data_IF_237427632789
#
_entry.id   IF_237427632789
#
_cell.length_a   1.000
_cell.length_b   1.000
_cell.length_c   1.000
_cell.angle_alpha   90.00
_cell.angle_beta   90.00
_cell.angle_gamma   90.00
#
_symmetry.space_group_name_H-M   'P 1'
#
loop_
_entity.id
_entity.type
_entity.pdbx_description
1 polymer ?
#
# COMPACT_ATOMS: atom_id res chain seq x y z
N UNK A 1 -38.26 30.76 -32.16
CA UNK A 1 -38.54 29.87 -32.45
C UNK A 1 -37.15 28.65 -32.37
N UNK A 2 -35.95 29.76 -32.95
CA UNK A 2 -34.80 29.22 -33.23
C UNK A 2 -33.62 29.50 -32.16
N UNK A 3 -34.35 30.26 -30.84
CA UNK A 3 -33.25 30.50 -29.77
C UNK A 3 -33.66 29.60 -28.44
N UNK A 4 -35.24 28.69 -28.94
CA UNK A 4 -35.45 28.38 -27.74
C UNK A 4 -34.90 26.59 -27.66
N UNK A 5 -34.62 25.99 -28.75
CA UNK A 5 -33.58 25.11 -29.66
C UNK A 5 -32.10 25.19 -28.59
N UNK A 6 -31.50 25.89 -29.20
CA UNK A 6 -30.19 26.32 -28.72
C UNK A 6 -30.06 25.96 -26.89
N UNK A 7 -31.14 26.55 -25.90
CA UNK A 7 -31.41 26.51 -24.64
C UNK A 7 -31.66 25.25 -23.96
N UNK A 8 -31.99 24.19 -25.22
CA UNK A 8 -32.34 22.75 -24.69
C UNK A 8 -31.13 21.73 -25.24
N UNK A 9 -30.29 22.37 -26.02
CA UNK A 9 -29.01 21.75 -25.93
C UNK A 9 -28.26 21.86 -25.28
N UNK A 10 -27.88 22.82 -24.73
CA UNK A 10 -27.29 23.57 -23.53
C UNK A 10 -27.60 22.60 -22.22
N UNK A 11 -28.70 22.49 -22.06
CA UNK A 11 -29.25 21.72 -20.73
C UNK A 11 -29.01 20.33 -20.88
N UNK A 12 -28.85 19.88 -21.95
CA UNK A 12 -28.15 18.56 -21.94
C UNK A 12 -27.17 18.02 -22.09
N UNK A 13 -25.76 18.69 -21.52
CA UNK A 13 -24.59 18.90 -21.54
C UNK A 13 -24.50 19.09 -19.57
N UNK A 14 -25.12 19.40 -19.45
CA UNK A 14 -25.65 19.65 -17.76
C UNK A 14 -25.86 18.30 -16.79
N UNK A 15 -25.57 16.89 -16.83
CA UNK A 15 -25.86 16.00 -16.14
C UNK A 15 -25.13 14.68 -16.17
N UNK A 16 -23.57 14.82 -15.86
CA UNK A 16 -23.06 13.44 -16.06
C UNK A 16 -22.00 13.86 -14.88
N UNK A 17 -22.35 14.33 -13.48
CA UNK A 17 -21.80 14.50 -12.32
C UNK A 17 -21.63 12.65 -11.88
N UNK A 18 -20.50 11.84 -12.66
CA UNK A 18 -20.81 10.63 -11.94
C UNK A 18 -20.51 10.48 -10.43
N UNK A 19 -21.72 9.73 -9.90
CA UNK A 19 -22.18 9.80 -8.51
C UNK A 19 -21.36 8.27 -8.32
N UNK A 20 -20.78 7.74 -9.44
CA UNK A 20 -20.27 6.53 -9.33
C UNK A 20 -18.83 6.40 -8.53
N UNK A 21 -18.58 5.01 -8.10
CA UNK A 21 -17.15 5.15 -7.64
C UNK A 21 -16.02 5.43 -8.95
N UNK A 22 -14.99 5.69 -8.49
CA UNK A 22 -14.18 6.20 -9.63
C UNK A 22 -12.32 5.50 -8.83
N UNK A 23 -11.79 4.49 -9.92
CA UNK A 23 -10.68 3.50 -9.81
C UNK A 23 -9.98 4.60 -10.43
N UNK A 24 -8.62 4.85 -10.08
CA UNK A 24 -8.02 5.95 -10.47
C UNK A 24 -6.08 4.98 -10.69
N UNK A 25 -5.23 5.24 -11.27
CA UNK A 25 -3.83 3.92 -11.54
C UNK A 25 -2.64 4.79 -11.10
N UNK A 26 -3.11 6.65 -11.59
CA UNK A 26 -1.66 7.58 -11.75
C UNK A 26 -2.16 8.92 -10.79
N UNK A 27 -2.82 8.58 -9.82
CA UNK A 27 -3.35 9.98 -8.95
C UNK A 27 -2.24 10.51 -7.84
N UNK A 28 -2.59 11.63 -7.03
CA UNK A 28 -1.16 11.73 -5.64
C UNK A 28 -1.41 10.92 -5.02
N UNK A 29 -2.41 10.00 -4.47
CA UNK A 29 -2.42 8.89 -3.72
C UNK A 29 -1.39 7.67 -4.15
N UNK A 30 -2.08 7.31 -5.11
CA UNK A 30 -0.91 6.08 -5.81
C UNK A 30 0.43 6.17 -5.84
N UNK A 31 0.78 7.80 -6.35
CA UNK A 31 2.20 8.02 -6.01
C UNK A 31 2.57 8.28 -4.91
N UNK A 32 2.38 8.67 -3.96
CA UNK A 32 2.39 8.99 -2.46
C UNK A 32 2.70 7.61 -2.38
N UNK A 33 2.13 6.34 -2.33
CA UNK A 33 2.19 5.41 -2.36
C UNK A 33 2.94 4.39 -3.14
N UNK A 34 3.84 4.60 -4.04
CA UNK A 34 4.78 4.41 -5.21
C UNK A 34 6.24 5.12 -4.16
N UNK A 35 6.37 6.30 -3.99
CA UNK A 35 7.73 6.55 -3.30
C UNK A 35 7.68 6.00 -1.75
N UNK A 36 6.87 5.39 -0.76
CA UNK A 36 6.65 5.28 0.36
C UNK A 36 7.58 3.69 -0.16
N UNK A 37 7.05 2.71 -1.27
CA UNK A 37 7.44 1.81 -1.08
C UNK A 37 9.59 2.17 -1.78
N UNK A 38 9.37 2.85 -2.80
CA UNK A 38 10.84 3.33 -2.95
C UNK A 38 11.60 3.47 -1.64
N UNK A 39 10.81 4.39 -0.74
CA UNK A 39 11.64 4.92 0.93
C UNK A 39 11.77 3.39 1.40
N UNK A 40 10.76 2.79 1.63
CA UNK A 40 11.35 1.40 2.13
C UNK A 40 12.05 0.54 1.57
N UNK A 41 12.58 0.26 0.22
CA UNK A 41 13.45 -0.39 -0.61
C UNK A 41 15.10 0.26 -0.01
N UNK A 42 14.99 1.58 -0.19
CA UNK A 42 16.38 2.25 0.22
C UNK A 42 16.72 2.75 1.95
N UNK A 43 15.64 1.87 2.90
CA UNK A 43 15.67 2.28 4.24
C UNK A 43 15.80 3.36 4.69
N UNK A 44 14.76 4.39 4.30
CA UNK A 44 14.64 5.94 4.37
C UNK A 44 13.27 6.06 4.50
N UNK A 45 12.15 5.08 4.67
CA UNK A 45 10.88 5.22 5.15
C UNK A 45 10.83 5.50 6.98
N UNK A 46 10.66 6.67 6.42
CA UNK A 46 10.01 7.70 7.93
C UNK A 46 8.87 7.51 8.18
N UNK A 47 7.60 7.16 7.35
CA UNK A 47 6.24 6.97 8.01
C UNK A 47 5.47 8.26 8.41
N UNK A 48 6.52 8.89 7.40
CA UNK A 48 5.47 10.59 6.76
C UNK A 48 4.11 10.41 5.84
N UNK A 49 3.80 9.40 5.41
CA UNK A 49 2.32 8.74 4.30
C UNK A 49 1.10 8.56 5.75
N UNK A 50 2.11 8.31 6.82
CA UNK A 50 1.33 7.83 8.06
C UNK A 50 0.82 8.74 8.88
N UNK A 51 -0.76 8.64 9.33
CA UNK A 51 -1.39 9.43 10.25
C UNK A 51 -0.84 8.85 11.90
N UNK A 52 -0.82 10.32 12.79
CA UNK A 52 -0.24 9.64 14.00
C UNK A 52 -1.03 8.64 14.68
N UNK A 53 -2.54 8.51 14.69
CA UNK A 53 -3.24 7.71 14.90
C UNK A 53 -3.80 6.90 13.84
N UNK A 54 -2.59 5.83 13.41
CA UNK A 54 -2.57 4.88 12.79
C UNK A 54 -3.10 3.45 12.94
N UNK A 55 -4.12 3.03 12.26
CA UNK A 55 -4.18 1.44 12.70
C UNK A 55 -4.10 0.55 11.98
N UNK A 56 -2.83 -0.11 12.14
CA UNK A 56 -2.39 -0.90 11.16
C UNK A 56 -2.38 -2.27 11.54
N UNK A 57 -3.37 -3.25 10.73
CA UNK A 57 -3.84 -4.80 10.65
C UNK A 57 -2.34 -5.62 10.21
N UNK A 58 -1.60 -6.20 10.40
CA UNK A 58 -1.01 -7.16 9.94
C UNK A 58 -1.71 -8.92 10.20
N UNK A 59 -2.19 -9.04 9.10
CA UNK A 59 -2.66 -10.36 9.31
C UNK A 59 -3.87 -10.95 10.54
N UNK A 60 -4.04 -9.14 11.10
CA UNK A 60 -4.64 -9.48 12.52
C UNK A 60 -5.81 -8.53 12.51
N UNK A 61 -6.87 -9.31 13.48
CA UNK A 61 -8.23 -8.42 13.54
C UNK A 61 -7.74 -7.37 14.78
N UNK A 62 -6.46 -7.71 15.30
CA UNK A 62 -6.38 -6.33 16.58
C UNK A 62 -5.65 -5.66 15.78
N UNK A 63 -5.64 -4.23 15.77
CA UNK A 63 -4.85 -3.09 15.55
C UNK A 63 -3.52 -2.73 16.17
N UNK A 64 -2.14 -2.32 15.25
CA UNK A 64 -1.44 -2.05 16.60
C UNK A 64 -0.76 -0.60 15.89
N UNK A 65 -0.36 0.25 16.70
CA UNK A 65 -0.27 1.69 16.25
C UNK A 65 0.98 2.13 15.77
N UNK A 66 0.60 3.70 15.34
CA UNK A 66 2.08 3.97 14.36
C UNK A 66 3.39 3.51 15.17
N UNK A 67 3.78 4.00 15.98
CA UNK A 67 5.01 3.54 16.46
C UNK A 67 5.50 2.05 16.57
N UNK A 68 4.71 1.22 17.13
CA UNK A 68 4.61 -0.20 16.86
C UNK A 68 4.95 -0.75 14.93
N UNK A 69 3.99 0.02 14.22
CA UNK A 69 4.38 -0.37 12.92
C UNK A 69 5.46 0.11 12.13
N UNK A 70 5.85 1.52 12.78
CA UNK A 70 7.47 1.77 11.77
C UNK A 70 8.67 0.66 13.11
N UNK A 71 8.57 0.56 13.95
CA UNK A 71 9.43 -0.98 14.56
C UNK A 71 9.25 -2.08 13.91
N UNK A 72 7.94 -2.11 13.21
CA UNK A 72 8.01 -3.62 12.58
C UNK A 72 8.38 -3.40 11.18
N UNK A 73 8.18 -2.16 10.63
CA UNK A 73 8.92 -2.10 9.00
C UNK A 73 10.23 -2.02 9.27
N UNK A 74 10.70 -1.32 10.25
CA UNK A 74 12.82 -1.58 10.25
C UNK A 74 13.18 -2.71 10.85
N UNK A 75 12.13 -3.72 11.47
CA UNK A 75 12.80 -5.07 11.82
C UNK A 75 12.53 -6.22 10.60
N UNK A 76 11.97 -5.92 9.44
CA UNK A 76 12.15 -6.76 8.17
C UNK A 76 13.74 -6.19 7.59
N UNK A 77 13.87 -5.43 7.69
CA UNK A 77 15.58 -4.89 7.18
C UNK A 77 17.02 -4.79 8.56
N UNK A 78 16.21 -5.91 9.41
CA UNK A 78 17.04 -6.27 10.20
C UNK A 78 17.72 -7.60 10.27
N UNK A 79 16.39 -8.24 9.65
CA UNK A 79 16.03 -9.65 9.04
C UNK A 79 16.51 -10.12 7.97
N UNK A 80 16.36 -9.33 6.94
CA UNK A 80 16.45 -10.34 5.60
C UNK A 80 17.41 -9.28 5.00
N UNK A 81 17.91 -9.77 4.24
CA UNK A 81 19.34 -8.85 2.86
C UNK A 81 18.29 -9.03 2.20
N UNK A 82 18.90 -8.36 0.40
CA UNK A 82 18.53 -8.11 -0.93
C UNK A 82 16.71 -8.32 -0.87
N UNK A 83 16.46 -7.50 0.08
CA UNK A 83 15.01 -6.71 0.01
C UNK A 83 14.29 -6.29 -1.66
N UNK A 84 13.39 -6.86 -2.16
CA UNK A 84 12.45 -6.11 -3.53
C UNK A 84 11.55 -6.34 -3.76
N UNK A 85 10.74 -5.75 -4.25
CA UNK A 85 9.11 -5.93 -4.74
C UNK A 85 9.03 -5.45 -5.98
N UNK A 86 7.60 -6.25 -6.83
CA UNK A 86 8.04 -6.36 -8.32
C UNK A 86 6.65 -6.88 -8.28
N UNK A 87 5.76 -6.27 -9.03
CA UNK A 87 5.05 -6.68 -9.87
C UNK A 87 5.04 -7.15 -11.54
N UNK A 88 4.25 -8.09 -11.55
CA UNK A 88 4.32 -8.56 -13.02
C UNK A 88 4.38 -9.85 -13.11
N UNK A 89 4.25 -10.49 -14.51
CA UNK A 89 4.87 -11.78 -14.61
C UNK A 89 5.98 -11.59 -15.72
N UNK A 90 7.35 -12.77 -15.55
CA UNK A 90 8.73 -13.10 -15.78
C UNK A 90 9.47 -11.73 -16.19
N UNK A 91 9.81 -11.76 -17.60
CA UNK A 91 11.16 -10.59 -17.76
C UNK A 91 11.18 -9.01 -17.96
N UNK A 92 10.06 -9.15 -17.52
CA UNK A 92 9.49 -7.41 -18.11
C UNK A 92 8.82 -6.69 -16.98
N UNK A 93 9.78 -6.70 -15.46
CA UNK A 93 9.03 -6.37 -14.54
C UNK A 93 9.42 -4.90 -14.17
N UNK A 94 8.53 -3.97 -14.61
CA UNK A 94 8.71 -2.70 -14.96
C UNK A 94 7.72 -1.96 -13.74
N UNK A 95 7.50 -2.17 -12.80
CA UNK A 95 6.92 -1.70 -11.34
C UNK A 95 7.15 -2.51 -10.37
N UNK A 96 7.46 -1.44 -8.86
CA UNK A 96 7.53 -2.60 -8.06
C UNK A 96 6.52 -2.75 -7.44
N UNK A 97 4.97 -2.12 -7.30
CA UNK A 97 3.74 -2.74 -7.26
C UNK A 97 2.73 -2.11 -8.12
N UNK A 98 1.79 -3.38 -8.21
CA UNK A 98 0.10 -2.53 -8.40
C UNK A 98 -0.38 -1.94 -7.97
N UNK A 99 -0.48 -0.84 -7.95
CA UNK A 99 -1.33 0.27 -6.97
C UNK A 99 -2.81 1.24 -7.96
N UNK A 100 -3.92 0.70 -7.47
CA UNK A 100 -4.78 1.44 -7.43
C UNK A 100 -5.33 2.57 -6.09
N UNK A 101 -6.20 3.53 -6.58
CA UNK A 101 -6.94 4.13 -5.83
C UNK A 101 -8.27 3.93 -6.17
N UNK A 102 -9.25 4.10 -5.04
CA UNK A 102 -10.61 3.70 -5.40
C UNK A 102 -11.43 5.32 -4.54
N UNK A 103 -11.99 5.92 -5.18
CA UNK A 103 -12.83 7.10 -4.48
C UNK A 103 -14.20 6.59 -3.87
N UNK A 104 -14.89 6.49 -3.19
CA UNK A 104 -15.81 5.82 -2.41
C UNK A 104 -16.62 7.15 -1.91
N UNK A 105 -18.11 7.10 -2.44
CA UNK A 105 -18.32 8.88 -2.04
C UNK A 105 -18.70 8.85 -0.53
N UNK A 106 -19.14 7.38 -0.16
CA UNK A 106 -19.36 7.59 1.18
C UNK A 106 -18.44 7.36 2.05
N UNK A 107 -17.74 6.81 1.55
CA UNK A 107 -16.17 6.56 2.68
C UNK A 107 -14.82 6.97 2.29
N UNK A 108 -14.59 7.38 1.65
CA UNK A 108 -13.55 8.44 1.47
C UNK A 108 -12.57 7.43 -0.15
N UNK A 109 -11.12 7.73 0.15
CA UNK A 109 -10.40 7.31 -1.06
C UNK A 109 -9.89 5.97 0.02
N UNK A 110 -9.54 4.89 -0.69
CA UNK A 110 -9.00 3.79 -0.10
C UNK A 110 -7.76 3.38 -1.37
N UNK A 111 -6.70 2.86 -1.27
CA UNK A 111 -5.58 2.77 -2.21
C UNK A 111 -5.51 1.14 -1.64
N UNK A 112 -4.96 0.42 -3.07
CA UNK A 112 -4.89 -0.93 -2.53
C UNK A 112 -3.70 -1.40 -3.72
N UNK A 113 -2.99 -2.18 -2.79
CA UNK A 113 -1.37 -2.31 -3.99
C UNK A 113 -1.16 -3.50 -3.49
N UNK A 114 -0.99 -4.55 -4.76
CA UNK A 114 0.10 -5.88 -4.75
C UNK A 114 0.85 -5.85 -5.03
N UNK A 115 1.39 -6.80 -4.51
CA UNK A 115 3.35 -7.17 -4.99
C UNK A 115 3.64 -8.54 -4.81
N UNK A 116 4.78 -8.96 -5.40
CA UNK A 116 5.77 -10.06 -4.92
C UNK A 116 6.84 -9.14 -3.94
N UNK A 117 7.00 -9.39 -2.71
CA UNK A 117 8.00 -9.07 -1.72
C UNK A 117 9.00 -10.13 -1.87
N UNK A 118 10.43 -9.99 -2.03
CA UNK A 118 11.16 -11.04 -2.08
C UNK A 118 12.66 -10.44 -0.91
N UNK A 119 13.08 -11.16 -0.11
CA UNK A 119 14.68 -11.13 0.81
C UNK A 119 15.17 -12.61 0.99
N UNK A 120 16.17 -12.25 1.38
CA UNK A 120 16.98 -13.31 2.25
C UNK A 120 17.40 -13.10 3.38
N UNK A 121 16.48 -14.30 4.29
CA UNK A 121 16.56 -14.14 5.32
C UNK A 121 17.97 -14.48 6.17
N UNK A 122 18.61 -13.83 6.99
CA UNK A 122 20.03 -13.27 7.53
C UNK A 122 20.23 -14.47 8.35
N UNK A 123 19.38 -15.18 9.28
CA UNK A 123 19.44 -16.31 9.78
C UNK A 123 19.36 -17.59 9.12
N UNK A 124 18.37 -18.08 8.56
CA UNK A 124 18.07 -19.24 8.04
C UNK A 124 19.07 -19.26 6.46
N UNK A 125 19.94 -18.14 5.65
CA UNK A 125 20.03 -17.65 4.51
C UNK A 125 18.99 -18.40 3.57
N UNK A 126 17.37 -18.42 3.79
CA UNK A 126 16.20 -18.74 2.34
C UNK A 126 16.29 -17.60 2.07
N UNK A 127 16.19 -17.61 0.55
CA UNK A 127 15.49 -16.78 -0.24
C UNK A 127 14.11 -16.41 -0.39
N UNK A 128 13.10 -15.91 -0.08
CA UNK A 128 11.61 -15.94 -0.05
C UNK A 128 11.08 -15.15 -1.04
N UNK A 129 10.01 -15.60 -1.20
CA UNK A 129 8.86 -14.45 -2.26
C UNK A 129 8.05 -14.60 -2.11
N UNK A 130 7.04 -13.55 -1.65
CA UNK A 130 6.18 -14.08 -0.98
C UNK A 130 4.99 -12.81 -1.29
N UNK A 131 3.53 -13.30 -2.16
CA UNK A 131 2.87 -12.48 -2.52
C UNK A 131 1.90 -11.40 -1.55
N UNK A 132 1.82 -10.33 -1.65
CA UNK A 132 1.23 -9.32 -0.47
C UNK A 132 -0.01 -8.57 -1.16
N UNK A 133 -1.13 -8.58 -0.34
CA UNK A 133 -1.99 -7.63 -0.91
C UNK A 133 -2.15 -6.47 0.46
N UNK A 134 -2.34 -5.52 0.03
CA UNK A 134 -2.06 -4.05 1.05
C UNK A 134 -3.50 -2.93 0.72
N UNK A 135 -4.22 -3.05 1.96
CA UNK A 135 -5.41 -2.11 1.42
C UNK A 135 -4.91 -0.50 2.55
N UNK A 136 -5.62 0.80 1.98
CA UNK A 136 -5.24 2.07 2.67
C UNK A 136 -6.38 2.34 2.72
N UNK A 137 -6.66 3.24 4.08
CA UNK A 137 -8.05 3.77 3.99
C UNK A 137 -7.21 5.76 4.11
N UNK A 138 -7.35 6.90 3.72
CA UNK A 138 -7.35 7.76 3.49
C UNK A 138 -7.77 8.47 4.43
N UNK A 139 -7.41 9.58 5.26
CA UNK A 139 -7.73 10.34 6.05
C UNK A 139 -7.98 11.80 5.37
N UNK A 140 -9.30 12.85 5.80
CA UNK A 140 -9.22 14.27 5.42
C UNK A 140 -7.93 14.81 5.40
N UNK A 141 -6.81 14.79 6.07
CA UNK A 141 -5.28 15.40 5.52
C UNK A 141 -4.81 15.16 4.34
N UNK A 142 -5.10 13.86 4.29
CA UNK A 142 -4.27 12.89 3.20
C UNK A 142 -3.44 12.02 3.11
N UNK A 143 -3.15 11.58 4.76
CA UNK A 143 -2.55 10.40 5.80
C UNK A 143 -3.45 9.20 5.60
N UNK A 144 -2.74 8.52 5.72
CA UNK A 144 -3.68 7.16 5.74
C UNK A 144 -3.61 7.02 7.30
N UNK A 145 -4.99 6.20 7.56
CA UNK A 145 -5.41 5.76 8.82
C UNK A 145 -5.66 4.24 9.16
N UNK A 146 -5.82 3.79 8.17
CA UNK A 146 -6.08 2.45 8.19
C UNK A 146 -5.16 1.67 7.41
N UNK A 147 -4.33 0.70 7.78
CA UNK A 147 -3.56 -0.62 7.15
C UNK A 147 -4.04 -1.74 7.11
N UNK A 148 -4.71 -2.38 6.07
CA UNK A 148 -4.31 -3.67 6.06
C UNK A 148 -3.47 -4.65 5.25
N UNK A 149 -2.89 -5.15 5.70
CA UNK A 149 -1.77 -6.25 5.34
C UNK A 149 -1.99 -7.42 5.25
N UNK A 150 -1.90 -8.43 3.57
CA UNK A 150 -2.44 -9.74 3.53
C UNK A 150 -1.13 -10.19 3.00
N UNK A 151 -0.31 -11.14 3.57
CA UNK A 151 0.43 -12.01 3.17
C UNK A 151 1.05 -13.01 4.27
N UNK A 152 1.95 -13.95 3.52
CA UNK A 152 2.52 -15.27 4.44
C UNK A 152 3.36 -15.04 5.43
N UNK A 153 3.13 -14.75 7.05
CA UNK A 153 3.70 -14.92 8.00
C UNK A 153 4.55 -15.71 8.33
N UNK A 154 4.68 -17.20 7.26
CA UNK A 154 5.20 -17.84 8.10
C UNK A 154 6.80 -17.95 7.83
N UNK A 155 7.32 -17.18 7.16
CA UNK A 155 8.74 -17.30 6.74
C UNK A 155 9.26 -15.90 7.51
N UNK A 156 8.63 -15.13 7.66
CA UNK A 156 8.92 -13.78 8.29
C UNK A 156 8.88 -14.32 10.44
N UNK A 157 7.90 -15.07 10.75
CA UNK A 157 7.95 -15.79 11.80
C UNK A 157 9.52 -16.35 12.33
N UNK A 158 9.52 -17.35 11.32
CA UNK A 158 10.67 -18.16 11.80
C UNK A 158 12.06 -17.50 11.50
N UNK A 159 12.22 -16.79 10.41
CA UNK A 159 12.97 -16.10 10.86
C UNK A 159 13.60 -15.05 12.23
N UNK A 160 12.45 -14.54 12.69
CA UNK A 160 12.49 -14.13 13.99
C UNK A 160 12.74 -14.78 15.02
N UNK A 161 12.18 -16.21 14.88
CA UNK A 161 12.36 -17.46 15.81
C UNK A 161 14.01 -17.73 15.92
N UNK A 162 14.61 -17.48 14.31
CA UNK A 162 16.31 -17.93 14.51
C UNK A 162 17.20 -16.77 14.67
N UNK A 163 17.12 -15.50 14.83
CA UNK A 163 17.57 -14.41 15.00
C UNK A 163 17.28 -14.88 16.64
N UNK A 164 16.50 -14.80 17.41
CA UNK A 164 16.14 -14.59 18.78
C UNK A 164 17.08 -15.98 19.52
N UNK A 165 17.21 -17.34 18.50
CA UNK A 165 18.27 -18.27 19.15
C UNK A 165 19.67 -17.85 19.19
N UNK A 166 19.67 -16.90 18.11
CA UNK A 166 21.14 -16.83 18.22
C UNK A 166 21.91 -15.28 18.87
N UNK A 167 21.44 -14.97 19.73
CA UNK A 167 21.29 -13.95 20.39
C UNK A 167 21.41 -14.06 22.08
N UNK A 168 21.20 -15.62 22.12
CA UNK A 168 21.33 -16.29 23.26
C UNK A 168 22.83 -17.50 23.56
#
# INVERSE_FOLDING_TARGET
MKNLILIFIAALFIGCTSTGVQVTFDDEKSNALKEAYVKYLDQTFDGDIWSEDLQFYGNSTEPIGYDEAISLIGAQHELYDDISMSWGDGEEVSEIAFIQTINYPEYGYVSQAWFTWKGTGKFSGETVEIPCHIGYLWGEDGKIINEWQHSDQTHFNAEVALSLAAAE
#
